data_IF_097468577844
#
_entry.id   IF_097468577844
#
_cell.length_a   1.000
_cell.length_b   1.000
_cell.length_c   1.000
_cell.angle_alpha   90.00
_cell.angle_beta   90.00
_cell.angle_gamma   90.00
#
_symmetry.space_group_name_H-M   'P 1'
#
loop_
_entity.id
_entity.type
_entity.pdbx_description
1 polymer ?
#
# COMPACT_ATOMS: atom_id res chain seq x y z
N UNK A 1 -36.86 -27.40 -41.73
CA UNK A 1 -35.72 -27.02 -41.83
C UNK A 1 -35.33 -25.77 -41.08
N UNK A 2 -36.65 -24.58 -40.94
CA UNK A 2 -36.53 -23.36 -40.02
C UNK A 2 -36.42 -23.68 -39.01
N UNK A 3 -36.53 -24.56 -38.27
CA UNK A 3 -36.93 -25.38 -36.28
C UNK A 3 -35.39 -25.37 -36.35
N UNK A 4 -34.65 -26.25 -36.78
CA UNK A 4 -33.10 -25.96 -36.79
C UNK A 4 -32.02 -25.13 -36.70
N UNK A 5 -32.55 -23.87 -37.74
CA UNK A 5 -32.02 -22.80 -37.61
C UNK A 5 -32.15 -21.89 -36.50
N UNK A 6 -33.12 -22.19 -36.50
CA UNK A 6 -33.44 -20.88 -34.93
C UNK A 6 -32.85 -21.59 -34.14
N UNK A 7 -32.70 -22.56 -33.98
CA UNK A 7 -31.62 -22.91 -32.49
C UNK A 7 -30.53 -22.98 -32.51
N UNK A 8 -29.52 -23.00 -33.93
CA UNK A 8 -28.41 -22.51 -34.42
C UNK A 8 -28.18 -21.01 -33.90
N UNK A 9 -28.83 -20.23 -34.16
CA UNK A 9 -28.96 -18.99 -34.04
C UNK A 9 -28.96 -18.27 -32.35
N UNK A 10 -29.90 -18.88 -31.30
CA UNK A 10 -29.78 -19.07 -30.03
C UNK A 10 -28.92 -19.82 -29.35
N UNK A 11 -27.86 -20.28 -29.96
CA UNK A 11 -26.75 -21.37 -29.67
C UNK A 11 -26.07 -20.28 -29.78
N UNK A 12 -25.98 -19.72 -30.93
CA UNK A 12 -24.55 -18.59 -30.82
C UNK A 12 -24.73 -17.26 -30.24
N UNK A 13 -26.42 -16.94 -30.12
CA UNK A 13 -26.29 -15.91 -28.85
C UNK A 13 -25.92 -16.09 -28.02
N UNK A 14 -26.44 -17.22 -27.77
CA UNK A 14 -26.17 -17.45 -26.13
C UNK A 14 -24.35 -17.69 -26.23
N UNK A 15 -23.30 -18.19 -26.89
CA UNK A 15 -22.10 -18.53 -26.70
C UNK A 15 -21.58 -17.05 -26.51
N UNK A 16 -22.24 -16.32 -27.44
CA UNK A 16 -21.64 -14.89 -27.65
C UNK A 16 -21.77 -13.91 -26.04
N UNK A 17 -23.47 -14.15 -25.42
CA UNK A 17 -23.06 -13.28 -24.12
C UNK A 17 -22.65 -14.04 -23.11
N UNK A 18 -22.52 -15.30 -23.17
CA UNK A 18 -21.60 -16.11 -21.96
C UNK A 18 -19.93 -15.55 -22.72
N UNK A 19 -19.42 -15.45 -23.69
CA UNK A 19 -18.13 -14.69 -23.80
C UNK A 19 -17.98 -13.36 -23.45
N UNK A 20 -19.01 -12.58 -23.45
CA UNK A 20 -19.23 -11.10 -23.51
C UNK A 20 -18.98 -11.05 -21.66
N UNK A 21 -19.69 -12.16 -20.98
CA UNK A 21 -19.86 -11.92 -19.61
C UNK A 21 -18.27 -12.62 -19.11
N UNK A 22 -17.74 -13.64 -19.74
CA UNK A 22 -16.38 -13.99 -19.01
C UNK A 22 -15.30 -12.61 -19.25
N UNK A 23 -15.69 -12.11 -20.79
CA UNK A 23 -14.88 -10.42 -21.09
C UNK A 23 -15.47 -9.33 -19.87
N UNK A 24 -16.50 -9.11 -19.33
CA UNK A 24 -16.35 -8.03 -18.23
C UNK A 24 -16.27 -8.74 -17.14
N UNK A 25 -16.67 -9.79 -16.80
CA UNK A 25 -15.85 -10.29 -15.33
C UNK A 25 -14.75 -9.90 -15.32
N UNK A 26 -13.37 -10.41 -16.11
CA UNK A 26 -12.32 -10.08 -16.47
C UNK A 26 -11.71 -8.42 -16.79
N UNK A 27 -12.26 -7.55 -16.92
CA UNK A 27 -12.25 -5.97 -17.49
C UNK A 27 -12.33 -5.85 -15.32
N UNK A 28 -13.92 -6.26 -15.10
CA UNK A 28 -14.60 -5.92 -13.52
C UNK A 28 -13.81 -6.57 -12.72
N UNK A 29 -13.18 -7.75 -12.53
CA UNK A 29 -12.71 -7.95 -11.32
C UNK A 29 -11.09 -7.09 -11.12
N UNK A 30 -11.43 -6.07 -10.50
CA UNK A 30 -10.78 -5.57 -9.16
C UNK A 30 -9.63 -4.64 -9.49
N UNK A 31 -10.05 -3.68 -9.82
CA UNK A 31 -9.38 -2.17 -9.16
C UNK A 31 -9.69 -2.07 -8.16
N UNK A 32 -9.53 -3.08 -7.09
CA UNK A 32 -9.73 -2.59 -5.65
C UNK A 32 -9.09 -0.73 -5.37
N UNK A 33 -9.38 0.18 -5.48
CA UNK A 33 -8.84 1.41 -4.99
C UNK A 33 -9.04 1.05 -3.65
N UNK A 34 -7.97 1.41 -2.47
CA UNK A 34 -8.24 0.92 -1.55
C UNK A 34 -6.91 2.40 -1.17
N UNK A 35 -7.58 3.04 0.49
CA UNK A 35 -6.52 4.04 0.84
C UNK A 35 -6.59 3.81 2.23
N UNK A 36 -5.45 4.09 2.69
CA UNK A 36 -4.91 4.43 4.18
C UNK A 36 -4.67 5.85 4.73
N UNK A 37 -4.76 6.16 5.20
CA UNK A 37 -4.09 7.73 6.54
C UNK A 37 -4.06 6.64 7.47
N UNK A 38 -2.31 6.62 7.79
CA UNK A 38 -1.63 6.06 9.02
C UNK A 38 -0.83 6.73 9.55
N UNK A 39 -1.71 6.80 11.01
CA UNK A 39 -0.40 7.91 12.06
C UNK A 39 -0.02 6.93 13.10
N UNK A 40 1.40 7.05 13.47
CA UNK A 40 2.27 6.79 14.21
C UNK A 40 3.09 7.62 15.29
N UNK A 41 3.28 7.92 16.65
CA UNK A 41 4.41 8.27 17.15
C UNK A 41 5.88 7.32 17.30
N UNK A 42 6.87 8.11 16.66
CA UNK A 42 7.85 7.42 16.72
C UNK A 42 8.78 8.38 18.15
N UNK A 43 9.80 7.38 18.74
CA UNK A 43 10.53 7.79 19.76
C UNK A 43 11.59 7.10 19.51
N UNK A 44 12.25 8.02 19.82
CA UNK A 44 14.18 7.49 19.20
C UNK A 44 14.91 8.16 20.54
N UNK A 45 15.37 7.17 20.79
CA UNK A 45 16.41 6.94 22.09
C UNK A 45 17.32 7.59 21.89
N UNK A 46 17.91 8.76 22.19
CA UNK A 46 18.94 9.48 22.12
C UNK A 46 20.29 9.12 23.17
N UNK A 47 20.99 7.84 23.18
CA UNK A 47 21.84 7.74 24.21
C UNK A 47 22.67 9.03 24.82
N UNK A 48 23.41 9.79 23.90
CA UNK A 48 23.95 10.75 24.06
C UNK A 48 23.38 11.96 24.52
N UNK A 49 22.12 12.19 24.74
CA UNK A 49 21.38 13.44 24.98
C UNK A 49 20.51 13.34 26.37
N UNK A 50 20.45 11.86 26.73
CA UNK A 50 19.96 11.40 27.95
C UNK A 50 17.97 11.85 27.56
N UNK A 51 18.08 12.16 26.32
CA UNK A 51 16.72 12.15 25.60
C UNK A 51 16.15 12.14 24.86
N UNK A 52 14.91 11.31 25.21
CA UNK A 52 14.00 10.57 24.07
C UNK A 52 13.59 11.97 22.96
N UNK A 53 14.02 12.10 21.36
CA UNK A 53 13.00 12.51 20.64
C UNK A 53 12.48 12.03 20.23
N UNK A 54 10.97 12.76 19.94
CA UNK A 54 9.79 12.20 19.54
C UNK A 54 9.24 12.62 18.29
N UNK A 55 9.14 11.89 16.92
CA UNK A 55 8.32 12.36 16.17
C UNK A 55 7.18 12.06 15.53
N UNK A 56 6.46 12.80 14.79
CA UNK A 56 4.93 11.89 14.23
C UNK A 56 5.39 11.41 12.76
N UNK A 57 4.84 10.36 12.49
CA UNK A 57 4.91 9.76 11.15
C UNK A 57 3.42 9.57 10.71
N UNK A 58 3.06 10.29 9.48
CA UNK A 58 1.92 10.21 8.44
C UNK A 58 2.73 8.85 7.47
N UNK A 59 1.58 7.84 7.51
CA UNK A 59 2.19 7.17 6.32
C UNK A 59 0.65 7.08 5.45
N UNK A 60 0.46 8.07 4.41
CA UNK A 60 -0.47 7.41 3.14
C UNK A 60 0.00 6.24 2.31
N UNK A 61 -0.93 5.49 2.19
CA UNK A 61 -1.10 4.27 1.22
C UNK A 61 -1.94 4.41 0.05
N UNK A 62 -1.93 4.53 -1.19
CA UNK A 62 -2.95 4.52 -2.16
C UNK A 62 -2.89 3.56 -3.07
N UNK A 63 -3.58 2.79 -3.31
CA UNK A 63 -3.79 1.67 -4.56
C UNK A 63 -5.15 2.02 -5.61
N UNK A 64 -4.36 2.15 -6.67
CA UNK A 64 -5.02 2.49 -7.82
C UNK A 64 -4.89 1.36 -9.22
N UNK A 65 -5.78 0.03 -9.19
CA UNK A 65 -5.95 -1.17 -10.06
C UNK A 65 -4.63 -1.52 -9.26
N UNK A 66 -3.25 -1.56 -10.92
CA UNK A 66 -1.99 -2.78 -9.92
C UNK A 66 -0.95 -1.73 -9.73
N UNK A 67 -1.30 -0.03 -9.54
CA UNK A 67 -0.21 0.61 -8.87
C UNK A 67 -0.28 1.48 -7.44
N UNK A 68 0.70 1.15 -7.05
CA UNK A 68 0.62 1.69 -5.42
C UNK A 68 1.29 2.63 -5.20
N UNK A 69 1.37 3.76 -4.50
CA UNK A 69 1.88 4.46 -4.02
C UNK A 69 1.87 4.78 -2.57
N UNK A 70 3.39 4.80 -1.86
CA UNK A 70 3.32 5.43 -0.45
C UNK A 70 4.11 6.32 0.05
N UNK A 71 3.40 7.17 0.68
CA UNK A 71 4.09 8.43 1.16
C UNK A 71 3.96 8.49 3.24
N UNK A 72 5.32 8.07 3.27
CA UNK A 72 5.90 8.75 4.69
C UNK A 72 6.27 10.35 4.66
N UNK A 73 5.68 10.53 5.18
CA UNK A 73 5.60 12.08 6.24
C UNK A 73 6.16 12.22 7.81
N UNK A 74 7.22 12.65 7.92
CA UNK A 74 7.99 12.98 9.55
C UNK A 74 7.78 14.25 9.88
N UNK A 75 7.22 14.73 10.94
CA UNK A 75 6.76 15.76 11.24
C UNK A 75 7.77 15.93 12.73
N UNK A 76 8.15 16.61 14.12
CA UNK A 76 8.78 17.10 14.65
C UNK A 76 7.43 17.40 15.61
N UNK A 77 7.73 17.58 17.28
CA UNK A 77 6.33 17.37 17.67
C UNK A 77 6.06 19.30 17.87
N UNK A 78 6.81 20.05 17.38
CA UNK A 78 6.45 21.17 16.82
C UNK A 78 5.86 21.55 15.82
N UNK A 79 5.25 20.74 14.73
CA UNK A 79 4.78 20.04 13.34
C UNK A 79 5.28 20.71 12.19
N UNK A 80 6.84 21.08 12.28
CA UNK A 80 8.28 21.47 11.50
C UNK A 80 8.37 20.08 11.07
N UNK A 81 8.52 20.19 9.46
CA UNK A 81 8.37 18.74 8.48
C UNK A 81 10.14 18.13 8.68
N UNK A 82 10.44 16.62 9.50
CA UNK A 82 11.44 16.21 9.65
C UNK A 82 11.53 15.39 8.60
N UNK A 83 10.94 15.14 7.39
CA UNK A 83 11.26 14.91 6.03
C UNK A 83 10.47 13.82 5.41
N UNK A 84 10.40 13.59 4.62
CA UNK A 84 9.97 12.73 3.62
C UNK A 84 9.95 11.47 2.68
N UNK A 85 9.57 10.54 2.81
CA UNK A 85 10.05 9.30 1.45
C UNK A 85 8.53 9.19 0.93
N UNK A 86 8.65 9.20 -0.54
CA UNK A 86 7.56 8.78 -1.62
C UNK A 86 7.88 7.67 -2.40
N UNK A 87 7.32 6.66 -1.82
CA UNK A 87 7.26 5.14 -2.74
C UNK A 87 6.17 5.13 -4.10
N UNK A 88 6.88 4.60 -5.10
CA UNK A 88 5.83 4.03 -6.51
C UNK A 88 6.40 2.74 -6.71
N UNK A 89 4.96 2.15 -6.80
CA UNK A 89 5.32 0.59 -7.22
C UNK A 89 4.24 0.06 -7.58
N UNK A 90 3.93 -1.45 -7.37
CA UNK A 90 2.66 -2.28 -8.33
C UNK A 90 2.20 -3.06 -7.08
N UNK A 91 1.18 -3.02 -6.68
CA UNK A 91 0.58 -4.42 -5.90
C UNK A 91 0.60 -5.87 -6.79
N UNK A 92 1.88 -6.73 -6.18
CA UNK A 92 1.89 -7.85 -6.55
C UNK A 92 0.85 -9.02 -6.36
N UNK A 93 0.53 -8.89 -4.77
CA UNK A 93 -0.77 -10.22 -4.53
C UNK A 93 -1.26 -9.45 -3.19
N UNK A 94 -2.46 -9.90 -3.25
CA UNK A 94 -3.39 -9.73 -1.72
C UNK A 94 -3.75 -11.06 -1.60
N UNK A 95 -3.34 -11.43 -0.54
CA UNK A 95 -3.31 -12.61 0.16
C UNK A 95 -4.54 -12.20 1.56
N UNK A 96 -5.28 -13.02 1.28
CA UNK A 96 -7.56 -12.98 1.65
C UNK A 96 -7.07 -13.47 3.39
N UNK A 97 -6.55 -14.54 3.19
CA UNK A 97 -6.12 -15.52 4.35
C UNK A 97 -5.64 -14.82 5.63
N UNK A 98 -4.46 -14.27 5.09
CA UNK A 98 -3.59 -13.10 6.31
C UNK A 98 -3.82 -11.93 6.18
N UNK A 99 -4.80 -11.49 5.76
CA UNK A 99 -5.19 -9.66 5.21
C UNK A 99 -4.12 -8.87 4.95
N UNK A 100 -2.85 -9.60 4.03
CA UNK A 100 -1.38 -9.19 3.46
C UNK A 100 -1.28 -8.72 2.40
N UNK A 101 -1.17 -7.47 2.06
CA UNK A 101 -1.23 -6.94 0.92
C UNK A 101 0.25 -6.76 0.71
N UNK A 102 0.96 -7.40 -0.71
CA UNK A 102 2.50 -7.33 -0.93
C UNK A 102 2.19 -6.27 -2.12
N UNK A 103 3.32 -4.99 -2.03
CA UNK A 103 3.71 -3.77 -2.85
C UNK A 103 5.19 -3.91 -3.26
N UNK A 104 5.65 -4.56 -4.55
CA UNK A 104 7.18 -4.00 -5.14
C UNK A 104 7.24 -2.68 -5.68
N UNK A 105 7.83 -1.82 -4.98
CA UNK A 105 7.81 -0.60 -4.96
C UNK A 105 9.71 -0.56 -5.93
N UNK A 106 9.87 0.48 -6.92
CA UNK A 106 10.14 0.13 -7.95
C UNK A 106 10.55 1.73 -8.12
N UNK A 107 9.74 2.62 -7.65
CA UNK A 107 11.16 3.86 -7.79
C UNK A 107 10.76 4.79 -6.03
N UNK A 108 11.66 5.60 -5.63
CA UNK A 108 11.44 6.62 -4.43
C UNK A 108 12.06 7.71 -4.98
N UNK A 109 11.37 8.91 -3.92
CA UNK A 109 12.19 10.11 -4.00
C UNK A 109 11.65 10.57 -2.48
N UNK A 110 13.17 11.34 -1.89
CA UNK A 110 13.05 11.44 -0.75
C UNK A 110 13.79 12.90 -0.60
N UNK A 111 12.79 13.59 0.86
CA UNK A 111 13.54 14.95 0.83
C UNK A 111 13.90 14.98 2.40
N UNK A 112 15.10 14.39 2.42
CA UNK A 112 15.50 14.47 3.93
C UNK A 112 15.63 15.82 4.49
N UNK A 113 15.60 15.94 6.12
CA UNK A 113 16.11 17.00 6.87
C UNK A 113 17.19 16.78 7.77
N UNK A 114 17.71 17.91 8.35
CA UNK A 114 18.73 18.28 9.53
C UNK A 114 18.69 17.02 10.45
N UNK A 115 17.38 16.78 10.93
CA UNK A 115 17.21 16.07 12.05
C UNK A 115 16.05 14.89 11.75
N UNK A 116 16.69 14.19 10.62
CA UNK A 116 16.19 12.72 10.12
C UNK A 116 15.83 11.78 11.63
N UNK A 117 14.42 11.01 11.54
CA UNK A 117 14.07 10.44 12.56
C UNK A 117 14.89 8.94 12.31
N UNK A 118 15.21 8.03 12.98
CA UNK A 118 16.26 6.67 12.96
C UNK A 118 15.38 6.01 12.29
N UNK A 119 14.04 5.85 12.41
CA UNK A 119 12.81 5.21 10.99
C UNK A 119 13.52 5.91 10.02
N UNK A 120 13.24 6.71 9.53
CA UNK A 120 13.83 7.54 8.05
C UNK A 120 14.69 6.62 7.71
N UNK A 121 15.88 6.94 7.98
CA UNK A 121 16.83 6.49 8.37
C UNK A 121 17.12 5.33 7.51
N UNK A 122 16.65 4.48 8.63
CA UNK A 122 16.56 2.86 7.98
C UNK A 122 15.74 2.58 6.98
N UNK A 123 14.26 3.29 6.94
CA UNK A 123 13.52 3.13 5.67
C UNK A 123 14.42 3.38 4.45
N UNK A 124 15.40 4.89 4.55
CA UNK A 124 15.50 5.52 3.48
C UNK A 124 16.45 4.01 2.44
N UNK A 125 17.60 3.71 3.92
CA UNK A 125 18.80 3.02 3.34
C UNK A 125 18.50 1.39 3.13
N UNK A 126 17.13 0.75 3.81
CA UNK A 126 17.12 -0.52 3.39
C UNK A 126 16.41 -0.45 2.04
N UNK A 127 15.78 0.58 1.71
CA UNK A 127 14.83 0.57 0.36
C UNK A 127 15.91 0.95 -0.89
N UNK A 128 16.64 2.05 -0.46
CA UNK A 128 17.78 2.07 -1.86
C UNK A 128 18.45 0.75 -1.85
N UNK A 129 19.19 0.10 -0.78
CA UNK A 129 19.30 -1.14 -1.15
C UNK A 129 19.50 -2.19 -1.90
N UNK A 130 17.82 -2.43 -1.87
CA UNK A 130 17.03 -3.21 -2.60
C UNK A 130 16.66 -2.69 -4.11
N UNK A 131 16.52 -1.56 -3.97
CA UNK A 131 16.00 -1.14 -5.37
C UNK A 131 17.29 -1.09 -6.45
N UNK A 132 18.56 -0.89 -6.02
CA UNK A 132 20.05 -0.97 -6.38
C UNK A 132 20.53 -1.61 -6.88
N UNK A 133 19.87 -3.26 -5.75
CA UNK A 133 20.55 -4.61 -6.29
C UNK A 133 19.90 -5.30 -7.10
N UNK A 134 18.33 -5.19 -6.72
CA UNK A 134 17.45 -6.15 -7.20
C UNK A 134 16.69 -5.84 -8.14
N UNK A 135 16.85 -4.04 -8.24
CA UNK A 135 15.71 -2.80 -8.88
C UNK A 135 14.14 -2.83 -8.23
N UNK A 136 13.78 -3.60 -7.18
CA UNK A 136 12.67 -3.52 -6.27
C UNK A 136 13.25 -3.80 -4.83
N UNK A 137 11.76 -3.19 -3.96
CA UNK A 137 12.17 -2.99 -2.77
C UNK A 137 10.32 -3.60 -2.56
N UNK A 138 10.26 -4.86 -1.75
CA UNK A 138 9.09 -5.41 -1.63
C UNK A 138 8.61 -4.97 -0.14
N UNK A 139 8.01 -4.46 0.28
CA UNK A 139 6.99 -3.98 0.98
C UNK A 139 5.86 -5.10 1.48
N UNK A 140 5.28 -5.74 2.75
CA UNK A 140 3.82 -6.02 3.07
C UNK A 140 3.09 -4.94 4.13
N UNK A 141 2.31 -5.26 4.13
CA UNK A 141 1.17 -4.57 5.03
C UNK A 141 0.06 -5.88 5.84
N UNK A 142 0.54 -5.89 6.82
CA UNK A 142 -0.66 -6.99 7.34
C UNK A 142 -1.57 -6.13 8.20
N UNK A 143 -3.07 -6.54 7.58
CA UNK A 143 -3.94 -5.56 8.75
C UNK A 143 -4.00 -6.72 10.01
N UNK A 144 -3.75 -5.87 10.81
CA UNK A 144 -3.64 -6.82 12.02
C UNK A 144 -4.97 -6.94 13.12
N UNK A 145 -5.61 -5.64 12.69
CA UNK A 145 -6.93 -5.54 13.32
C UNK A 145 -7.84 -4.55 12.75
N UNK A 146 -9.28 -4.61 12.14
CA UNK A 146 -9.93 -3.65 11.72
C UNK A 146 -11.38 -3.85 12.26
N UNK A 147 -11.49 -2.61 12.70
CA UNK A 147 -12.83 -2.03 12.79
C UNK A 147 -13.98 -1.18 11.81
N UNK A 148 -14.70 -2.25 11.15
CA UNK A 148 -15.27 -1.81 9.71
C UNK A 148 -15.91 -0.58 10.61
N UNK A 149 -16.76 -0.64 11.58
CA UNK A 149 -17.66 -0.05 12.01
C UNK A 149 -17.39 1.83 12.27
N UNK A 150 -15.78 1.92 12.69
CA UNK A 150 -15.78 3.05 12.47
C UNK A 150 -14.30 3.18 11.54
N UNK A 151 -14.65 2.82 10.74
CA UNK A 151 -13.55 3.02 9.33
C UNK A 151 -12.03 2.65 9.90
N UNK A 152 -11.44 2.18 10.44
CA UNK A 152 -10.05 1.80 11.51
C UNK A 152 -9.51 0.36 11.18
N UNK A 153 -8.01 1.12 11.43
CA UNK A 153 -7.33 -0.28 10.90
C UNK A 153 -5.58 -0.41 11.67
N UNK A 154 -5.58 -1.70 12.69
CA UNK A 154 -4.09 -1.37 12.74
C UNK A 154 -3.30 -2.03 11.69
N UNK A 155 -2.19 -1.80 11.02
CA UNK A 155 -1.41 -2.07 10.25
C UNK A 155 0.02 -2.31 10.76
N UNK A 156 0.71 -3.87 10.27
CA UNK A 156 2.36 -3.62 10.35
C UNK A 156 2.52 -3.31 8.97
N UNK A 157 3.62 -2.37 9.09
CA UNK A 157 5.16 -2.40 7.67
C UNK A 157 5.95 -3.05 7.89
N UNK A 158 5.96 -4.23 6.80
CA UNK A 158 7.84 -4.63 6.54
C UNK A 158 7.92 -4.27 5.89
N UNK A 159 9.17 -3.62 5.11
CA UNK A 159 10.84 -4.19 6.53
C UNK A 159 10.50 -3.39 7.79
N UNK A 160 9.99 -2.27 8.07
CA UNK A 160 10.04 -1.51 9.08
C UNK A 160 9.73 -1.85 10.36
N UNK A 161 8.93 -2.66 10.29
CA UNK A 161 8.30 -3.31 11.82
C UNK A 161 7.63 -2.27 12.07
N UNK A 162 7.30 -1.29 11.49
CA UNK A 162 5.90 -0.44 12.22
C UNK A 162 4.67 -0.72 12.42
N UNK A 163 4.18 -0.45 13.17
CA UNK A 163 2.92 -0.82 13.64
C UNK A 163 2.05 0.28 13.44
N UNK A 164 1.14 1.04 13.01
CA UNK A 164 0.14 1.85 12.66
C UNK A 164 -1.27 1.55 12.80
N UNK A 165 -1.59 2.99 13.50
CA UNK A 165 -3.18 3.28 13.54
C UNK A 165 -3.43 3.89 11.97
N UNK A 166 -4.23 3.45 11.47
CA UNK A 166 -4.84 3.73 10.06
C UNK A 166 -6.26 4.00 9.92
N UNK A 167 -6.58 4.64 9.23
CA UNK A 167 -8.07 5.28 8.92
C UNK A 167 -8.67 4.71 7.58
N UNK A 168 -9.35 3.84 6.75
CA UNK A 168 -9.66 3.36 5.82
C UNK A 168 -10.45 4.16 5.11
N UNK A 169 -9.93 4.72 3.69
CA UNK A 169 -10.92 5.55 3.29
C UNK A 169 -11.49 4.61 1.74
N UNK A 170 -12.53 4.57 2.17
CA UNK A 170 -13.39 3.83 0.85
C UNK A 170 -13.67 4.58 -0.34
#
# INVERSE_FOLDING_TARGET
>A
MAKRWVWTINLLVLGALVGAMFVIERLTAQEQRFMLNCASELTDRNELLDKDVQHYLLVDLVTSGSTAQVNYRYYSVDGSSAGSISMQGKVDKIDQDSNTYFVSVSTKQETPSVDMPQHMQYLSYVSSLNINEKGEHNLSLELLDIDKAKDYAVVLFQPSNTVCGCRLVH
#
